data_IF_414222134625
#
_entry.id   IF_414222134625
#
_cell.length_a   1.000
_cell.length_b   1.000
_cell.length_c   1.000
_cell.angle_alpha   90.00
_cell.angle_beta   90.00
_cell.angle_gamma   90.00
#
_symmetry.space_group_name_H-M   'P 1'
#
loop_
_entity.id
_entity.type
_entity.pdbx_description
1 polymer ?
#
# COMPACT_ATOMS: atom_id res chain seq x y z
N UNK A 1 4.81 -20.10 -18.08
CA UNK A 1 4.11 -18.72 -17.01
C UNK A 1 4.81 -17.40 -16.25
N UNK A 2 5.30 -16.54 -17.46
CA UNK A 2 5.44 -15.11 -16.92
C UNK A 2 4.40 -14.74 -15.70
N UNK A 3 5.01 -14.76 -14.46
CA UNK A 3 3.68 -14.39 -12.90
C UNK A 3 3.50 -13.28 -13.57
N UNK A 4 2.25 -12.60 -13.55
CA UNK A 4 1.59 -11.40 -13.81
C UNK A 4 1.91 -10.38 -12.26
N UNK A 5 2.13 -11.00 -11.30
CA UNK A 5 3.18 -10.30 -10.36
C UNK A 5 4.16 -9.46 -10.66
N UNK A 6 5.44 -10.03 -11.03
CA UNK A 6 6.20 -9.76 -11.63
C UNK A 6 6.35 -8.27 -12.36
N UNK A 7 5.51 -8.19 -12.99
CA UNK A 7 4.85 -6.99 -14.52
C UNK A 7 4.40 -5.70 -13.66
N UNK A 8 3.95 -5.78 -12.30
CA UNK A 8 3.21 -4.54 -12.12
C UNK A 8 4.31 -3.83 -11.08
N UNK A 9 5.21 -3.94 -10.62
CA UNK A 9 6.30 -3.31 -9.53
C UNK A 9 6.83 -2.20 -10.52
N UNK A 10 6.65 -1.61 -11.55
CA UNK A 10 7.25 -0.53 -12.50
C UNK A 10 6.50 0.74 -12.24
N UNK A 11 5.78 0.53 -11.04
CA UNK A 11 4.93 2.00 -10.96
C UNK A 11 4.49 2.48 -8.38
N UNK A 12 5.37 1.12 -8.24
CA UNK A 12 5.04 1.25 -6.83
C UNK A 12 6.22 1.92 -6.29
N UNK A 13 6.44 2.86 -5.61
CA UNK A 13 7.43 3.93 -4.47
C UNK A 13 8.15 2.70 -4.29
N UNK A 14 9.44 2.64 -5.17
CA UNK A 14 10.65 1.59 -4.03
C UNK A 14 11.13 1.90 -2.90
N UNK A 15 10.65 3.03 -2.23
CA UNK A 15 10.92 3.18 -0.55
C UNK A 15 9.87 3.10 0.54
N UNK A 16 8.65 3.29 -0.14
CA UNK A 16 7.51 3.43 0.69
C UNK A 16 5.91 1.91 -0.13
N UNK A 17 6.23 1.28 -0.31
CA UNK A 17 5.13 0.07 -0.69
C UNK A 17 4.73 -1.03 0.25
N UNK A 18 5.15 -0.57 1.49
CA UNK A 18 4.93 -1.79 2.55
C UNK A 18 4.83 -1.39 3.91
N UNK A 19 3.76 -1.90 4.84
CA UNK A 19 3.02 -1.70 5.56
C UNK A 19 4.34 -1.84 6.84
N UNK A 20 5.46 -2.60 6.81
CA UNK A 20 6.43 -2.90 7.27
C UNK A 20 8.00 -1.95 6.83
N UNK A 21 8.65 -1.96 7.37
CA UNK A 21 10.12 -1.46 6.76
C UNK A 21 10.41 -2.13 5.31
N UNK A 22 10.80 -1.05 4.57
CA UNK A 22 11.67 -2.02 3.54
C UNK A 22 12.64 -2.67 3.57
N UNK A 23 12.37 -3.51 2.83
CA UNK A 23 13.19 -5.02 2.86
C UNK A 23 12.52 -6.19 4.20
N UNK A 24 11.58 -5.91 4.84
CA UNK A 24 10.97 -6.82 6.31
C UNK A 24 9.91 -7.40 5.22
N UNK A 25 9.59 -8.64 5.59
CA UNK A 25 8.60 -9.53 5.53
C UNK A 25 7.56 -8.86 6.25
N UNK A 26 5.92 -8.60 4.96
CA UNK A 26 4.85 -8.13 6.04
C UNK A 26 4.01 -9.07 6.95
N UNK A 27 3.57 -8.53 8.30
CA UNK A 27 3.36 -9.44 9.42
C UNK A 27 2.23 -8.94 9.55
N UNK A 28 1.52 -9.70 10.22
CA UNK A 28 0.03 -9.29 10.65
C UNK A 28 -0.83 -8.45 11.58
N UNK A 29 0.98 -8.04 12.07
CA UNK A 29 1.10 -7.06 13.45
C UNK A 29 1.28 -6.00 12.75
N UNK A 30 1.81 -5.93 11.27
CA UNK A 30 2.53 -4.43 11.54
C UNK A 30 1.95 -3.25 11.60
N UNK A 31 0.69 -2.82 11.20
CA UNK A 31 -0.41 -1.62 11.67
C UNK A 31 -1.02 -2.07 12.67
N UNK A 32 -1.41 -1.01 13.45
CA UNK A 32 -2.25 -1.04 14.41
C UNK A 32 -3.95 -0.48 13.64
N UNK A 33 -5.10 -1.16 13.26
CA UNK A 33 -6.12 -0.21 12.89
C UNK A 33 -7.37 0.23 13.47
N UNK A 34 -7.58 -0.32 14.78
CA UNK A 34 -8.37 -0.30 15.57
C UNK A 34 -8.66 -1.04 17.02
N UNK A 35 -9.57 -1.01 17.61
CA UNK A 35 -10.04 -1.88 18.65
C UNK A 35 -11.25 -2.41 18.29
N UNK A 36 -11.77 -3.30 18.44
CA UNK A 36 -13.28 -3.92 17.94
C UNK A 36 -13.97 -3.53 19.04
N UNK A 37 -15.64 -3.48 18.73
CA UNK A 37 -16.33 -3.04 19.78
C UNK A 37 -17.32 -4.35 19.50
N UNK A 38 -17.26 -5.37 19.19
CA UNK A 38 -18.35 -6.56 18.64
C UNK A 38 -19.19 -6.04 17.91
N UNK A 39 -19.08 -4.99 16.80
CA UNK A 39 -20.81 -4.93 16.31
C UNK A 39 -19.63 -4.51 14.59
N UNK A 40 -18.47 -3.54 14.43
CA UNK A 40 -18.22 -3.03 13.47
C UNK A 40 -17.03 -3.98 12.76
N UNK A 41 -17.26 -4.34 11.76
CA UNK A 41 -17.02 -5.65 10.84
C UNK A 41 -15.75 -5.11 9.83
N UNK A 42 -15.80 -3.50 10.12
CA UNK A 42 -15.13 -2.89 8.76
C UNK A 42 -13.88 -2.13 9.13
N UNK A 43 -12.59 -2.23 8.58
CA UNK A 43 -11.52 -1.67 9.35
C UNK A 43 -10.72 -1.27 8.14
N UNK A 44 -10.19 0.01 8.02
CA UNK A 44 -9.81 0.99 6.87
C UNK A 44 -8.40 0.22 7.10
N UNK A 45 -7.43 -0.14 6.00
CA UNK A 45 -6.22 0.07 5.88
C UNK A 45 -5.10 1.45 6.27
N UNK A 46 -4.53 1.20 7.11
CA UNK A 46 -4.05 2.79 7.58
C UNK A 46 -2.40 2.41 8.12
N UNK A 47 -1.19 3.36 7.22
CA UNK A 47 0.38 3.26 7.90
C UNK A 47 0.57 4.22 8.47
N UNK A 48 1.27 4.17 9.47
CA UNK A 48 1.36 4.96 10.71
C UNK A 48 3.16 5.26 10.67
N UNK A 49 2.79 6.84 10.11
CA UNK A 49 4.78 7.57 9.79
C UNK A 49 4.61 8.26 11.08
N UNK A 50 5.23 8.30 12.45
CA UNK A 50 5.33 8.78 13.47
C UNK A 50 3.97 9.13 13.89
N UNK A 51 3.95 10.47 14.28
CA UNK A 51 2.30 11.04 14.31
C UNK A 51 1.34 11.18 13.80
N UNK A 52 1.85 11.02 12.03
CA UNK A 52 0.77 11.43 10.58
C UNK A 52 0.64 9.61 10.66
N UNK A 53 -1.20 9.33 9.90
CA UNK A 53 -1.43 8.60 9.77
C UNK A 53 -1.90 8.66 8.19
N UNK A 54 -1.70 7.47 7.59
CA UNK A 54 -2.29 7.64 6.12
C UNK A 54 -3.08 6.16 5.97
N UNK A 55 -4.12 7.01 5.59
CA UNK A 55 -5.07 5.93 4.92
C UNK A 55 -4.55 5.33 3.45
N UNK A 56 -4.43 3.98 3.77
CA UNK A 56 -4.28 3.35 2.32
C UNK A 56 -5.21 2.59 1.35
N UNK A 57 -5.23 3.30 0.15
CA UNK A 57 -5.56 2.55 -1.22
C UNK A 57 -5.35 1.88 -1.62
N UNK A 58 -5.48 1.38 -2.71
CA UNK A 58 -5.14 0.47 -3.85
C UNK A 58 -3.90 -0.79 -3.14
N UNK A 59 -4.51 -1.44 -2.30
CA UNK A 59 -3.59 -2.57 -1.61
C UNK A 59 -3.38 -3.85 -2.76
N UNK A 60 -2.47 -4.28 -2.30
CA UNK A 60 -2.00 -5.10 -3.43
C UNK A 60 -2.84 -6.65 -3.21
N UNK A 61 -3.31 -7.76 -3.70
CA UNK A 61 -4.12 -8.62 -3.28
C UNK A 61 -2.78 -9.75 -2.96
N UNK A 62 -3.37 -10.48 -2.36
CA UNK A 62 -2.77 -11.65 -1.25
C UNK A 62 -2.02 -11.25 -1.02
N UNK A 63 -1.33 -9.94 -0.39
CA UNK A 63 -0.34 -9.29 0.56
C UNK A 63 -0.88 -9.09 2.13
N UNK A 64 -2.28 -8.89 2.05
CA UNK A 64 -2.85 -8.35 3.02
C UNK A 64 -2.79 -9.56 4.28
N UNK A 65 -2.17 -9.23 5.19
CA UNK A 65 -2.14 -9.92 6.38
C UNK A 65 -3.29 -9.72 7.91
N UNK A 66 -4.06 -10.12 8.26
CA UNK A 66 -4.91 -9.43 9.15
C UNK A 66 -4.74 -10.09 10.84
N UNK A 67 -4.54 -9.62 12.33
CA UNK A 67 -4.69 -10.65 13.17
C UNK A 67 -5.64 -9.38 14.36
N UNK A 68 -6.39 -10.07 14.67
CA UNK A 68 -7.50 -9.48 16.15
C UNK A 68 -6.78 -10.32 17.14
N UNK A 69 -6.12 -9.50 18.36
CA UNK A 69 -5.35 -9.76 19.38
C UNK A 69 -4.11 -10.80 18.99
N UNK A 70 -3.67 -10.17 17.89
CA UNK A 70 -2.40 -10.82 17.72
C UNK A 70 -2.58 -12.65 17.02
N UNK A 71 -3.92 -12.98 16.83
CA UNK A 71 -3.86 -14.18 16.11
C UNK A 71 -4.08 -13.41 14.81
N UNK A 72 -3.48 -14.13 13.88
CA UNK A 72 -3.51 -13.96 12.48
C UNK A 72 -5.25 -14.80 12.22
N UNK A 73 -5.85 -14.26 10.95
CA UNK A 73 -7.05 -14.27 10.69
C UNK A 73 -6.80 -14.55 9.06
N UNK A 74 -7.40 -15.75 8.41
CA UNK A 74 -7.26 -16.44 7.35
C UNK A 74 -8.36 -15.27 6.12
N UNK A 75 -7.48 -14.65 5.24
CA UNK A 75 -8.50 -14.21 4.13
C UNK A 75 -9.28 -14.91 3.09
N UNK A 76 -10.52 -14.98 3.02
CA UNK A 76 -11.29 -15.05 2.34
C UNK A 76 -12.39 -15.50 3.60
N UNK A 77 -11.83 -16.61 4.32
CA UNK A 77 -12.68 -17.37 5.40
C UNK A 77 -12.86 -16.41 6.42
N UNK A 78 -12.31 -15.70 7.18
CA UNK A 78 -12.71 -14.71 8.01
C UNK A 78 -12.95 -13.29 7.92
N UNK A 79 -11.81 -12.91 6.42
CA UNK A 79 -12.17 -11.56 5.87
C UNK A 79 -12.10 -11.61 4.68
N UNK A 80 -12.39 -10.54 4.14
CA UNK A 80 -12.34 -9.78 2.61
C UNK A 80 -11.39 -8.86 2.93
N UNK A 81 -10.94 -8.20 1.73
CA UNK A 81 -10.04 -6.94 1.43
C UNK A 81 -10.99 -6.19 0.02
N UNK A 82 -11.41 -5.09 0.47
CA UNK A 82 -11.59 -4.19 -0.90
C UNK A 82 -10.29 -3.52 -1.06
N UNK A 83 -9.61 -3.84 -2.35
CA UNK A 83 -8.48 -3.85 -2.53
C UNK A 83 -8.46 -2.24 -3.12
N UNK A 84 -9.03 -1.36 -3.72
CA UNK A 84 -9.43 -0.16 -4.11
C UNK A 84 -9.48 0.54 -2.91
N UNK A 85 -10.22 0.75 -2.04
CA UNK A 85 -10.63 1.55 -0.90
C UNK A 85 -9.73 1.37 -0.01
N UNK A 86 -8.92 -0.14 0.21
CA UNK A 86 -8.28 -0.47 1.00
C UNK A 86 -8.59 -0.69 2.42
N UNK A 87 -9.81 -1.56 2.32
CA UNK A 87 -10.85 -1.72 3.58
C UNK A 87 -10.74 -3.62 3.99
N UNK A 88 -10.85 -4.00 5.21
CA UNK A 88 -10.85 -5.08 5.79
C UNK A 88 -12.34 -5.19 6.23
N UNK A 89 -12.85 -6.21 5.67
CA UNK A 89 -14.34 -6.65 5.64
C UNK A 89 -14.47 -7.67 6.52
N UNK A 90 -14.61 -8.13 8.19
CA UNK A 90 -14.61 -9.61 8.72
C UNK A 90 -15.85 -10.04 8.74
N UNK A 91 -16.45 -11.01 8.21
CA UNK A 91 -17.39 -12.08 8.09
C UNK A 91 -18.19 -11.46 9.39
N UNK A 92 -19.54 -12.29 9.58
CA UNK A 92 -20.45 -11.74 10.82
C UNK A 92 -19.90 -12.78 12.10
N UNK A 93 -19.82 -13.91 11.85
CA UNK A 93 -18.81 -14.41 12.66
C UNK A 93 -17.54 -14.20 13.21
N UNK A 94 -17.15 -13.44 12.45
CA UNK A 94 -15.50 -13.14 12.70
C UNK A 94 -15.28 -11.41 13.18
N UNK A 95 -16.45 -10.93 13.70
CA UNK A 95 -16.10 -9.64 14.23
C UNK A 95 -15.49 -9.37 14.94
N UNK A 96 -14.25 -8.23 15.23
CA UNK A 96 -13.66 -8.73 16.48
C UNK A 96 -14.24 -8.37 17.16
N UNK A 97 -14.16 -8.21 18.70
CA UNK A 97 -14.54 -8.69 20.38
C UNK A 97 -14.51 -7.20 20.64
N UNK A 98 -15.32 -6.52 21.58
CA UNK A 98 -14.52 -5.03 22.13
C UNK A 98 -13.67 -5.13 22.93
N UNK A 99 -12.35 -4.52 22.34
CA UNK A 99 -11.30 -4.25 23.39
C UNK A 99 -10.52 -5.06 22.33
N UNK A 100 -10.66 -6.02 21.44
CA UNK A 100 -9.71 -6.49 20.93
C UNK A 100 -8.87 -6.05 19.66
N UNK A 101 -7.63 -5.63 19.69
CA UNK A 101 -6.81 -5.33 19.09
C UNK A 101 -7.04 -5.80 17.53
N UNK A 102 -7.19 -4.82 16.80
CA UNK A 102 -7.16 -5.01 14.94
C UNK A 102 -5.95 -4.82 14.43
N UNK A 103 -5.15 -5.55 13.82
CA UNK A 103 -4.03 -5.17 13.09
C UNK A 103 -4.02 -5.97 12.08
N UNK A 104 -3.09 -5.26 10.83
CA UNK A 104 -2.77 -5.49 9.43
C UNK A 104 -1.27 -5.04 8.86
N UNK A 105 -0.59 -6.25 8.51
CA UNK A 105 0.22 -6.02 7.27
C UNK A 105 -0.23 -6.20 5.80
N UNK A 106 -0.04 -5.33 4.73
CA UNK A 106 -0.42 -5.39 3.54
C UNK A 106 0.81 -4.56 2.52
N UNK A 107 1.07 -5.11 1.31
CA UNK A 107 1.47 -4.24 0.42
C UNK A 107 0.61 -2.92 -0.27
N UNK A 108 1.23 -1.86 -1.17
CA UNK A 108 0.06 -0.68 -1.50
C UNK A 108 0.99 -0.04 -2.65
N UNK A 109 -0.02 0.24 -3.41
CA UNK A 109 0.95 1.93 -4.28
C UNK A 109 0.03 2.85 -3.65
N UNK A 110 1.37 3.94 -3.99
CA UNK A 110 1.03 5.00 -4.14
C UNK A 110 0.69 5.91 -5.17
N UNK A 111 -0.37 6.69 -5.31
CA UNK A 111 -1.06 7.63 -6.49
C UNK A 111 -0.12 8.30 -6.44
N UNK A 112 0.78 8.68 -7.97
CA UNK A 112 1.68 9.33 -8.19
C UNK A 112 0.62 9.85 -8.97
N UNK A 113 1.00 11.23 -9.42
CA UNK A 113 0.46 11.95 -10.50
C UNK A 113 1.61 13.19 -11.37
N UNK A 114 1.65 13.38 -12.05
CA UNK A 114 2.73 14.32 -12.98
C UNK A 114 1.98 15.71 -12.48
N UNK A 115 2.95 16.63 -11.96
CA UNK A 115 2.66 17.92 -11.42
C UNK A 115 2.82 19.03 -12.95
N UNK A 116 2.28 18.50 -13.91
CA UNK A 116 2.42 19.24 -15.48
C UNK A 116 1.97 18.69 -16.26
N UNK A 117 1.15 19.15 -17.36
CA UNK A 117 -0.57 19.30 -18.30
C UNK A 117 0.56 18.47 -19.71
N UNK A 118 2.09 18.84 -19.30
CA UNK A 118 2.46 18.51 -20.91
C UNK A 118 3.82 17.88 -20.65
N UNK A 119 3.81 16.67 -20.92
CA UNK A 119 5.11 16.07 -21.18
C UNK A 119 5.18 16.05 -22.41
N UNK A 120 6.58 16.90 -22.90
CA UNK A 120 6.35 16.98 -24.55
C UNK A 120 7.78 16.21 -24.64
N UNK A 121 6.80 15.47 -25.16
CA UNK A 121 8.54 13.72 -25.56
C UNK A 121 8.97 13.83 -27.18
N UNK A 122 9.99 14.38 -27.44
CA UNK A 122 10.77 14.73 -28.26
C UNK A 122 11.56 13.46 -28.56
N UNK A 123 10.70 12.34 -29.31
CA UNK A 123 11.11 10.81 -29.72
C UNK A 123 12.02 11.32 -31.02
N UNK A 124 13.26 12.13 -30.81
CA UNK A 124 14.34 11.81 -31.73
C UNK A 124 15.20 10.29 -31.32
N UNK A 125 14.67 9.51 -32.66
CA UNK A 125 15.36 8.22 -33.26
C UNK A 125 16.60 8.22 -32.51
N UNK A 126 16.43 7.19 -31.11
CA UNK A 126 17.84 6.47 -30.46
C UNK A 126 18.20 5.67 -31.28
N UNK A 127 19.63 6.25 -31.32
CA UNK A 127 21.06 5.77 -31.62
C UNK A 127 21.92 5.90 -30.50
N UNK A 128 21.90 4.51 -29.62
CA UNK A 128 23.02 4.23 -28.74
C UNK A 128 23.71 5.61 -27.88
N UNK A 129 23.59 5.77 -26.22
CA UNK A 129 25.03 5.51 -25.50
C UNK A 129 25.48 7.17 -25.31
N UNK A 130 24.57 8.21 -25.25
CA UNK A 130 24.62 9.54 -24.26
C UNK A 130 23.70 10.28 -23.22
N UNK A 131 23.86 10.45 -22.38
CA UNK A 131 23.65 11.25 -21.66
C UNK A 131 23.85 12.47 -22.13
N UNK A 132 22.17 13.12 -22.09
CA UNK A 132 22.51 14.77 -22.59
C UNK A 132 22.38 15.20 -21.52
N UNK A 133 24.10 16.41 -21.33
CA UNK A 133 24.13 17.39 -19.82
C UNK A 133 23.15 18.20 -20.11
N UNK A 134 22.18 18.32 -19.07
CA UNK A 134 21.33 19.20 -19.14
C UNK A 134 21.49 20.83 -18.33
N UNK A 135 22.17 21.57 -18.67
CA UNK A 135 22.60 22.60 -18.04
C UNK A 135 21.03 23.68 -17.40
N UNK A 136 21.69 23.80 -15.99
CA UNK A 136 20.49 24.46 -15.03
C UNK A 136 20.63 25.81 -15.47
N UNK A 137 20.16 27.09 -15.48
CA UNK A 137 20.33 28.26 -15.39
C UNK A 137 19.67 28.99 -14.23
N UNK A 138 20.18 29.45 -13.08
CA UNK A 138 19.60 30.08 -12.16
C UNK A 138 19.10 31.39 -13.05
N UNK A 139 17.42 31.26 -12.60
CA UNK A 139 16.98 32.91 -12.85
C UNK A 139 17.16 33.47 -11.67
N UNK A 140 17.44 34.53 -11.38
CA UNK A 140 17.82 35.85 -10.25
C UNK A 140 16.59 36.55 -10.80
N UNK A 141 15.89 36.50 -9.46
CA UNK A 141 14.73 37.71 -9.16
C UNK A 141 15.21 38.88 -9.90
#
# INVERSE_FOLDING_TARGET
MADCARLWRRRADPFDHLSCRSGATIAPGDQWLGAGDGHNAVFQLTKRYGDYARTITKAHGGTVRAAVNGVEQTEALDFVVELITGTIIFRPEKIPPAGAAVTAGFGFDVPARFDTDRLTISIKSFRAGEIPSIPIIEVKA
#
